data_IF_019475356718
#
_entry.id   IF_019475356718
#
_cell.length_a   1.000
_cell.length_b   1.000
_cell.length_c   1.000
_cell.angle_alpha   90.00
_cell.angle_beta   90.00
_cell.angle_gamma   90.00
#
_symmetry.space_group_name_H-M   'P 1'
#
loop_
_entity.id
_entity.type
_entity.pdbx_description
1 polymer ?
#
# COMPACT_ATOMS: atom_id res chain seq x y z
N UNK A 1 -38.04 -79.40 57.03
CA UNK A 1 -37.49 -77.84 57.86
C UNK A 1 -36.69 -77.11 57.63
N UNK A 2 -37.08 -76.29 57.03
CA UNK A 2 -37.03 -74.63 57.85
C UNK A 2 -35.40 -73.90 57.35
N UNK A 3 -35.69 -73.24 56.34
CA UNK A 3 -35.73 -71.93 56.88
C UNK A 3 -34.81 -71.10 56.64
N UNK A 4 -33.81 -70.31 56.28
CA UNK A 4 -34.50 -68.86 55.95
C UNK A 4 -33.47 -68.48 55.01
N UNK A 5 -33.89 -67.78 53.63
CA UNK A 5 -33.37 -66.36 53.49
C UNK A 5 -33.50 -65.50 54.43
N UNK A 6 -32.33 -64.81 54.27
CA UNK A 6 -32.74 -63.04 53.59
C UNK A 6 -31.40 -62.59 52.98
N UNK A 7 -31.99 -62.24 51.42
CA UNK A 7 -31.28 -61.03 51.03
C UNK A 7 -31.35 -59.40 51.97
N UNK A 8 -30.09 -59.06 51.32
CA UNK A 8 -30.02 -57.48 51.20
C UNK A 8 -28.86 -57.01 50.31
N UNK A 9 -29.44 -56.91 49.52
CA UNK A 9 -28.74 -56.27 48.29
C UNK A 9 -28.93 -54.81 48.66
N UNK A 10 -27.77 -54.00 49.22
CA UNK A 10 -27.22 -52.65 49.73
C UNK A 10 -27.37 -52.26 48.07
N UNK A 11 -28.24 -51.34 47.61
CA UNK A 11 -28.34 -50.43 46.32
C UNK A 11 -27.24 -49.51 46.31
N UNK A 12 -26.05 -49.47 46.19
CA UNK A 12 -25.28 -48.21 46.39
C UNK A 12 -25.72 -47.73 44.56
N UNK A 13 -26.39 -46.44 45.19
CA UNK A 13 -26.94 -45.28 44.42
C UNK A 13 -25.76 -44.76 44.13
N UNK A 14 -25.48 -45.05 43.01
CA UNK A 14 -24.27 -43.93 42.23
C UNK A 14 -25.52 -42.50 42.03
N UNK A 15 -25.18 -41.63 42.90
CA UNK A 15 -25.50 -40.06 42.80
C UNK A 15 -24.70 -39.08 41.72
N UNK A 16 -25.09 -38.99 40.41
CA UNK A 16 -24.29 -37.86 39.44
C UNK A 16 -24.38 -36.87 40.19
N UNK A 17 -22.78 -36.11 40.47
CA UNK A 17 -22.99 -35.35 40.94
C UNK A 17 -21.78 -35.04 42.04
N UNK A 18 -21.46 -35.63 42.43
CA UNK A 18 -19.86 -35.63 43.84
C UNK A 18 -18.73 -35.91 43.09
N UNK A 19 -18.64 -34.91 42.08
CA UNK A 19 -17.24 -34.27 41.90
C UNK A 19 -15.87 -33.84 42.71
N UNK A 20 -16.64 -33.31 43.39
CA UNK A 20 -15.92 -32.44 45.18
C UNK A 20 -14.93 -33.38 45.90
N UNK A 21 -14.97 -34.68 45.66
CA UNK A 21 -14.06 -35.54 46.47
C UNK A 21 -12.81 -35.83 45.53
N UNK A 22 -12.54 -36.09 44.64
CA UNK A 22 -11.25 -36.63 44.15
C UNK A 22 -9.96 -35.57 44.76
N UNK A 23 -10.34 -35.76 45.73
CA UNK A 23 -8.64 -35.09 46.41
C UNK A 23 -7.22 -35.49 45.55
N UNK A 24 -6.99 -34.86 44.59
CA UNK A 24 -5.89 -35.66 43.88
C UNK A 24 -4.44 -34.87 45.97
N UNK A 25 -3.88 -36.11 45.84
CA UNK A 25 -2.78 -35.70 47.20
C UNK A 25 -2.12 -34.47 46.56
N UNK A 26 -1.83 -33.40 47.34
CA UNK A 26 -1.30 -32.20 47.40
C UNK A 26 0.04 -31.59 46.20
N UNK A 27 0.66 -33.26 46.58
CA UNK A 27 1.89 -33.27 45.28
C UNK A 27 1.44 -33.16 44.43
N UNK A 28 0.03 -33.98 43.69
CA UNK A 28 -0.14 -34.04 42.26
C UNK A 28 -0.82 -32.65 42.13
N UNK A 29 -1.28 -31.95 42.63
CA UNK A 29 -1.87 -30.52 42.80
C UNK A 29 -1.06 -29.53 42.33
N UNK A 30 -0.14 -29.18 43.07
CA UNK A 30 1.46 -28.40 42.65
C UNK A 30 2.21 -28.67 41.46
N UNK A 31 2.36 -30.16 41.12
CA UNK A 31 3.32 -30.23 39.79
C UNK A 31 1.57 -30.02 38.95
N UNK A 32 0.95 -30.30 39.27
CA UNK A 32 -0.16 -29.75 37.57
C UNK A 32 -0.81 -28.31 37.81
N UNK A 33 -0.43 -27.08 38.70
CA UNK A 33 -0.53 -25.89 38.87
C UNK A 33 1.30 -25.57 38.07
N UNK A 34 2.48 -26.36 38.90
CA UNK A 34 3.32 -25.65 38.15
C UNK A 34 3.54 -25.96 36.55
N UNK A 35 3.04 -27.03 35.56
CA UNK A 35 2.56 -27.19 34.28
C UNK A 35 1.75 -26.20 33.71
N UNK A 36 0.69 -25.66 34.64
CA UNK A 36 0.20 -25.12 34.42
C UNK A 36 0.41 -23.76 33.62
N UNK A 37 1.43 -23.18 34.89
CA UNK A 37 2.24 -21.80 34.39
C UNK A 37 3.31 -22.08 34.04
N UNK A 38 4.05 -23.04 33.58
CA UNK A 38 5.32 -23.10 32.67
C UNK A 38 4.66 -22.90 30.92
N UNK A 39 2.88 -23.72 30.91
CA UNK A 39 2.41 -23.58 29.97
C UNK A 39 2.25 -22.42 29.20
N UNK A 40 1.57 -21.55 30.25
CA UNK A 40 0.79 -20.46 30.18
C UNK A 40 2.29 -19.17 29.91
N UNK A 41 3.50 -19.26 30.49
CA UNK A 41 4.54 -18.31 30.39
C UNK A 41 5.18 -18.84 28.90
N UNK A 42 5.23 -19.77 28.45
CA UNK A 42 5.50 -20.90 27.08
C UNK A 42 4.14 -19.45 25.87
N UNK A 43 3.09 -19.91 26.48
CA UNK A 43 2.01 -19.21 25.64
C UNK A 43 2.08 -17.64 25.53
N UNK A 44 2.25 -17.41 26.41
CA UNK A 44 2.44 -15.47 26.79
C UNK A 44 3.96 -15.13 25.63
N UNK A 45 4.98 -15.49 26.17
CA UNK A 45 6.13 -16.01 24.96
C UNK A 45 5.98 -15.96 23.46
N UNK A 46 4.72 -17.05 23.19
CA UNK A 46 4.87 -17.15 21.57
C UNK A 46 3.50 -16.46 20.93
N UNK A 47 2.51 -15.72 22.19
CA UNK A 47 1.86 -14.70 21.62
C UNK A 47 2.69 -13.21 21.25
N UNK A 48 3.59 -12.79 22.35
CA UNK A 48 4.68 -11.66 21.91
C UNK A 48 5.36 -12.01 20.88
N UNK A 49 5.63 -12.91 20.57
CA UNK A 49 6.58 -13.31 19.41
C UNK A 49 6.14 -12.93 17.86
N UNK A 50 4.74 -13.67 18.06
CA UNK A 50 3.76 -13.33 16.88
C UNK A 50 3.18 -12.22 16.95
N UNK A 51 2.88 -10.65 18.04
CA UNK A 51 2.65 -9.58 17.85
C UNK A 51 3.94 -8.77 17.19
N UNK A 52 4.92 -8.92 17.52
CA UNK A 52 6.19 -8.70 16.72
C UNK A 52 6.14 -9.03 15.28
N UNK A 53 6.12 -10.17 14.63
CA UNK A 53 5.62 -10.48 14.07
C UNK A 53 4.92 -9.79 12.87
N UNK A 54 3.59 -9.55 13.42
CA UNK A 54 2.97 -8.76 12.96
C UNK A 54 3.17 -7.45 12.31
N UNK A 55 3.36 -6.82 13.43
CA UNK A 55 4.11 -5.84 13.68
C UNK A 55 5.29 -5.29 12.42
N UNK A 56 5.87 -5.92 12.23
CA UNK A 56 7.38 -5.89 11.23
C UNK A 56 6.52 -6.08 10.02
N UNK A 57 5.46 -6.79 9.28
CA UNK A 57 4.92 -7.30 8.37
C UNK A 57 4.03 -6.42 8.21
N UNK A 58 3.59 -5.33 8.83
CA UNK A 58 2.29 -4.45 8.45
C UNK A 58 3.36 -3.22 8.34
N UNK A 59 4.47 -3.26 9.07
CA UNK A 59 5.57 -1.78 8.55
C UNK A 59 5.96 -2.18 7.09
N UNK A 60 6.51 -3.77 6.19
CA UNK A 60 7.34 -3.73 5.17
C UNK A 60 6.05 -3.59 4.48
N UNK A 61 5.06 -3.75 4.52
CA UNK A 61 3.75 -3.65 3.32
C UNK A 61 3.61 -2.76 3.51
N UNK A 62 3.74 -1.42 4.38
CA UNK A 62 3.49 -0.08 4.41
C UNK A 62 4.58 0.67 3.46
N UNK A 63 5.79 0.11 3.62
CA UNK A 63 6.74 0.86 3.08
C UNK A 63 7.06 0.30 1.19
N UNK A 64 6.15 -0.88 1.29
CA UNK A 64 5.67 -1.52 -0.21
C UNK A 64 5.10 -0.68 -1.19
N UNK A 65 4.05 -0.61 -0.30
CA UNK A 65 2.52 0.23 -0.82
C UNK A 65 3.11 1.93 -1.08
N UNK A 66 3.63 2.18 -0.38
CA UNK A 66 4.39 3.96 -0.61
C UNK A 66 5.41 3.25 -1.51
N UNK A 67 6.16 2.53 -1.79
CA UNK A 67 7.12 2.71 -2.89
C UNK A 67 6.12 2.49 -4.49
N UNK A 68 5.02 1.55 -4.16
CA UNK A 68 4.22 0.99 -5.06
C UNK A 68 3.30 2.34 -5.99
N UNK A 69 2.80 3.18 -4.81
CA UNK A 69 2.50 4.57 -4.73
C UNK A 69 3.23 5.25 -5.53
N UNK A 70 4.18 5.91 -5.24
CA UNK A 70 5.39 6.63 -5.49
C UNK A 70 5.79 6.36 -6.58
N UNK A 71 5.37 4.92 -7.73
CA UNK A 71 5.92 4.63 -9.11
C UNK A 71 5.01 5.26 -9.65
N UNK A 72 5.67 5.84 -10.92
CA UNK A 72 4.98 6.41 -12.01
C UNK A 72 4.11 4.91 -13.07
N UNK A 73 3.69 4.28 -13.24
CA UNK A 73 2.82 2.93 -13.68
C UNK A 73 1.60 3.36 -14.60
N UNK A 74 0.66 4.62 -15.05
CA UNK A 74 -0.27 5.02 -15.99
C UNK A 74 0.45 6.13 -16.89
N UNK A 75 -0.11 5.96 -17.68
CA UNK A 75 -0.40 6.92 -18.86
C UNK A 75 -0.42 8.19 -18.35
N UNK A 76 0.19 9.13 -18.45
CA UNK A 76 -0.79 10.98 -18.26
C UNK A 76 -1.91 11.08 -18.78
N UNK A 77 -1.90 11.16 -20.10
CA UNK A 77 -2.73 11.25 -21.01
C UNK A 77 -3.20 10.24 -22.45
N UNK A 78 -4.25 9.80 -22.34
CA UNK A 78 -4.86 9.13 -23.49
C UNK A 78 -4.24 10.22 -24.63
N UNK A 79 -3.61 9.19 -25.68
CA UNK A 79 -3.33 10.20 -27.14
C UNK A 79 -2.04 9.31 -28.02
N UNK A 80 -1.87 9.85 -29.01
CA UNK A 80 -0.64 8.87 -29.92
C UNK A 80 0.86 9.63 -29.82
N UNK A 81 1.70 8.81 -29.72
CA UNK A 81 2.85 9.39 -29.15
C UNK A 81 3.27 9.79 -31.07
N UNK A 82 3.46 10.80 -30.87
CA UNK A 82 4.07 11.87 -31.95
C UNK A 82 5.32 11.83 -32.36
N UNK A 83 6.54 11.76 -31.02
CA UNK A 83 7.65 11.77 -30.91
C UNK A 83 8.42 11.08 -29.97
N UNK A 84 9.14 10.47 -29.66
CA UNK A 84 10.14 9.19 -29.06
C UNK A 84 11.14 10.09 -28.85
N UNK A 85 11.65 9.63 -27.59
CA UNK A 85 12.73 10.33 -26.67
C UNK A 85 13.78 9.71 -27.70
N UNK A 86 15.07 10.86 -27.47
CA UNK A 86 16.32 10.69 -28.14
C UNK A 86 16.46 11.47 -29.06
N UNK A 87 17.65 11.21 -30.46
CA UNK A 87 18.12 12.41 -31.08
C UNK A 87 17.01 12.28 -32.48
N UNK A 88 16.97 13.45 -32.71
CA UNK A 88 15.20 13.78 -33.98
C UNK A 88 16.38 14.74 -34.56
N UNK A 89 15.50 14.82 -35.49
CA UNK A 89 15.46 16.21 -36.92
C UNK A 89 14.81 17.26 -35.88
N UNK A 90 15.03 18.38 -35.82
CA UNK A 90 15.09 19.55 -35.09
C UNK A 90 12.99 20.04 -35.76
N UNK A 91 12.55 20.64 -34.73
CA UNK A 91 10.74 20.24 -35.12
C UNK A 91 11.37 22.20 -36.06
N UNK A 92 11.69 22.62 -35.87
CA UNK A 92 11.82 24.14 -36.17
C UNK A 92 12.91 24.61 -37.27
N UNK A 93 13.77 23.19 -38.11
CA UNK A 93 14.87 23.18 -38.95
C UNK A 93 16.02 23.67 -37.51
N UNK A 94 17.41 22.87 -38.59
CA UNK A 94 18.82 22.67 -38.11
C UNK A 94 19.31 21.46 -37.75
N UNK A 95 20.24 21.69 -36.87
CA UNK A 95 20.80 20.06 -36.64
C UNK A 95 20.27 19.34 -35.64
N UNK A 96 20.52 18.17 -35.96
CA UNK A 96 19.69 17.10 -34.93
C UNK A 96 19.68 17.65 -33.19
N UNK A 97 18.67 17.63 -32.63
CA UNK A 97 18.28 17.77 -31.56
C UNK A 97 17.83 16.28 -30.75
N UNK A 98 18.44 16.38 -29.50
CA UNK A 98 18.19 15.65 -28.48
C UNK A 98 16.97 15.69 -27.71
N UNK A 99 16.03 14.75 -28.03
CA UNK A 99 14.50 15.06 -27.38
C UNK A 99 14.57 14.35 -25.50
N UNK A 100 14.37 15.39 -24.81
CA UNK A 100 14.45 14.81 -23.69
C UNK A 100 13.15 14.56 -23.18
N UNK A 101 12.45 14.18 -23.93
CA UNK A 101 10.47 13.40 -23.37
C UNK A 101 10.00 12.58 -24.41
N UNK A 102 8.85 12.06 -24.13
CA UNK A 102 7.84 11.44 -24.93
C UNK A 102 6.86 12.57 -25.47
N UNK A 103 6.79 12.84 -26.32
CA UNK A 103 5.45 13.71 -27.25
C UNK A 103 4.19 12.57 -27.19
N UNK A 104 3.31 13.28 -26.48
CA UNK A 104 1.71 12.46 -26.81
C UNK A 104 0.75 13.80 -27.15
N UNK A 105 0.54 13.51 -28.08
CA UNK A 105 -0.59 14.19 -28.85
C UNK A 105 -2.22 13.83 -28.53
N UNK A 106 -2.74 15.03 -28.42
CA UNK A 106 -4.34 14.83 -28.27
C UNK A 106 -5.00 16.41 -28.87
N UNK A 107 -6.20 16.53 -28.25
CA UNK A 107 -7.32 18.04 -28.27
C UNK A 107 -6.73 18.74 -27.27
N UNK A 108 -6.41 19.75 -27.35
CA UNK A 108 -6.36 21.05 -26.49
C UNK A 108 -7.78 20.94 -25.23
N UNK A 109 -6.79 20.50 -23.99
CA UNK A 109 -8.15 20.75 -23.44
C UNK A 109 -8.56 18.56 -22.75
N UNK A 110 -7.96 18.26 -23.32
CA UNK A 110 -7.61 16.40 -22.86
C UNK A 110 -7.30 16.77 -21.48
N UNK A 111 -7.49 15.97 -20.25
CA UNK A 111 -6.89 15.93 -18.85
C UNK A 111 -5.79 15.41 -18.88
N UNK A 112 -4.46 16.24 -17.97
CA UNK A 112 -3.51 15.62 -17.77
C UNK A 112 -3.33 14.93 -16.74
N UNK A 113 -3.32 13.56 -16.38
CA UNK A 113 -2.98 13.05 -14.78
C UNK A 113 -1.87 12.66 -14.30
N UNK A 114 -1.70 12.52 -13.21
CA UNK A 114 -0.30 12.07 -12.14
C UNK A 114 -0.27 10.65 -12.58
N UNK A 115 0.85 10.26 -13.01
CA UNK A 115 1.03 8.99 -13.13
C UNK A 115 1.21 8.22 -11.89
N UNK A 116 1.68 8.88 -10.59
CA UNK A 116 1.73 8.39 -8.96
C UNK A 116 2.16 9.37 -8.25
N UNK A 117 1.57 9.07 -6.97
CA UNK A 117 1.28 10.11 -6.20
C UNK A 117 2.55 11.02 -6.14
N UNK A 118 2.61 12.29 -5.73
CA UNK A 118 3.87 13.20 -5.15
C UNK A 118 3.36 14.30 -4.74
N UNK A 119 4.24 15.18 -4.54
CA UNK A 119 4.39 16.98 -4.35
C UNK A 119 4.81 17.39 -5.89
N UNK A 120 3.82 18.40 -5.54
CA UNK A 120 4.20 19.47 -7.20
C UNK A 120 5.21 20.19 -6.79
N UNK A 121 6.09 20.29 -7.70
CA UNK A 121 7.78 21.12 -7.24
C UNK A 121 7.26 22.20 -8.12
N UNK A 122 7.12 22.26 -9.53
CA UNK A 122 6.16 23.72 -9.88
C UNK A 122 5.35 23.27 -10.85
N UNK A 123 4.25 24.62 -10.51
CA UNK A 123 3.42 25.06 -11.47
C UNK A 123 3.08 26.01 -12.16
N UNK A 124 3.27 26.20 -13.42
CA UNK A 124 3.21 27.55 -13.83
C UNK A 124 4.14 27.69 -15.30
N UNK A 125 4.18 28.85 -15.85
CA UNK A 125 5.22 28.93 -16.95
C UNK A 125 7.03 28.94 -16.59
N UNK A 126 7.23 27.82 -17.38
CA UNK A 126 8.51 27.35 -17.52
C UNK A 126 8.92 27.88 -19.10
N UNK A 127 9.77 29.06 -19.19
CA UNK A 127 10.53 29.17 -20.31
C UNK A 127 9.61 28.57 -21.71
N UNK A 128 10.31 27.85 -22.89
CA UNK A 128 9.86 27.14 -23.63
C UNK A 128 8.68 26.11 -23.04
N UNK A 129 8.92 25.60 -22.18
CA UNK A 129 8.15 24.66 -21.83
C UNK A 129 6.44 25.22 -21.59
N UNK A 130 6.67 26.06 -21.84
CA UNK A 130 4.98 27.10 -21.25
C UNK A 130 4.33 26.77 -20.24
N UNK A 131 3.09 26.73 -20.03
CA UNK A 131 2.57 26.09 -18.76
C UNK A 131 2.76 24.45 -18.71
N UNK A 132 3.65 24.64 -17.59
CA UNK A 132 4.21 23.14 -17.33
C UNK A 132 3.82 22.77 -15.39
N UNK A 133 3.64 21.52 -15.17
CA UNK A 133 4.00 20.83 -14.13
C UNK A 133 4.89 19.99 -13.93
N UNK A 134 5.84 20.28 -12.63
CA UNK A 134 6.62 19.69 -12.13
C UNK A 134 6.16 18.12 -10.94
N UNK A 135 6.23 16.85 -10.70
CA UNK A 135 5.63 16.26 -9.77
C UNK A 135 7.14 15.59 -9.11
N UNK A 136 7.49 15.41 -8.04
CA UNK A 136 8.31 14.66 -7.29
C UNK A 136 7.74 14.09 -6.29
N UNK A 137 7.87 12.30 -6.97
CA UNK A 137 7.22 11.10 -6.26
C UNK A 137 8.07 10.61 -5.29
N UNK A 138 9.81 11.45 -5.23
CA UNK A 138 9.94 10.80 -4.28
C UNK A 138 11.14 9.85 -4.95
N UNK A 139 11.78 9.21 -4.16
CA UNK A 139 12.74 8.02 -4.08
C UNK A 139 13.92 8.56 -5.84
N UNK A 140 14.02 9.94 -6.13
CA UNK A 140 15.04 10.52 -6.81
C UNK A 140 14.06 10.10 -7.95
N UNK A 141 13.09 10.09 -8.22
CA UNK A 141 12.10 10.14 -9.65
C UNK A 141 10.82 11.26 -9.49
N UNK A 142 11.08 11.78 -10.62
CA UNK A 142 10.58 13.28 -10.92
C UNK A 142 9.86 13.14 -12.26
N UNK A 143 8.50 14.03 -12.73
CA UNK A 143 7.67 13.97 -14.08
C UNK A 143 7.83 15.15 -13.97
N UNK A 144 7.50 15.68 -15.59
CA UNK A 144 7.29 16.86 -15.89
C UNK A 144 6.46 16.96 -16.90
N UNK A 145 5.59 17.78 -17.31
CA UNK A 145 4.66 17.82 -18.62
C UNK A 145 4.65 19.65 -18.97
N UNK A 146 4.91 19.88 -19.90
CA UNK A 146 4.96 20.70 -20.37
C UNK A 146 3.98 21.27 -21.74
N UNK A 147 3.49 22.11 -22.19
CA UNK A 147 2.92 22.91 -23.28
C UNK A 147 1.61 22.87 -23.12
N UNK A 148 1.04 22.87 -21.71
CA UNK A 148 -0.05 22.81 -21.31
C UNK A 148 -1.35 23.62 -21.17
N UNK A 149 -2.26 23.80 -21.93
CA UNK A 149 -2.96 24.72 -21.63
C UNK A 149 -3.57 25.56 -20.52
N UNK A 150 -3.19 25.48 -19.55
CA UNK A 150 -3.32 25.25 -17.80
C UNK A 150 -3.08 24.54 -16.73
N UNK A 151 -2.63 24.71 -16.07
CA UNK A 151 -2.18 24.00 -14.82
C UNK A 151 -3.80 23.26 -14.01
N UNK A 152 -3.62 22.25 -13.16
CA UNK A 152 -5.01 22.58 -12.52
C UNK A 152 -4.24 22.17 -10.72
N UNK A 153 -3.58 22.20 -10.60
CA UNK A 153 -2.86 21.99 -9.37
C UNK A 153 -1.96 23.50 -8.91
N UNK A 154 -1.70 23.66 -7.53
CA UNK A 154 -0.64 24.61 -7.38
C UNK A 154 0.77 23.94 -6.66
N UNK A 155 2.01 24.75 -6.65
CA UNK A 155 3.40 24.32 -5.95
C UNK A 155 3.07 24.26 -4.53
N UNK A 156 3.54 23.08 -4.21
CA UNK A 156 3.27 22.70 -2.99
C UNK A 156 2.07 21.53 -2.49
N UNK A 157 1.33 21.61 -3.36
CA UNK A 157 0.03 20.50 -3.58
C UNK A 157 0.53 18.90 -3.22
N UNK A 158 0.22 18.06 -2.73
CA UNK A 158 0.31 16.64 -2.94
C UNK A 158 -0.91 16.24 -3.66
N UNK A 159 -0.82 15.38 -4.76
CA UNK A 159 -1.65 14.83 -5.61
C UNK A 159 -1.27 13.53 -5.34
N UNK A 160 -2.98 12.59 -6.22
CA UNK A 160 -2.42 11.35 -5.96
C UNK A 160 -2.37 10.83 -7.30
N UNK A 161 -2.11 9.61 -7.37
CA UNK A 161 -1.97 8.95 -8.78
C UNK A 161 -3.35 8.84 -9.57
N UNK A 162 -3.74 9.49 -11.12
CA UNK A 162 -4.87 9.72 -11.46
C UNK A 162 -5.39 11.04 -11.33
N UNK A 163 -5.04 11.37 -10.15
CA UNK A 163 -5.09 13.29 -9.92
C UNK A 163 -4.82 13.95 -11.19
N UNK A 164 -5.76 15.01 -11.88
CA UNK A 164 -5.93 15.84 -12.79
C UNK A 164 -4.77 16.60 -12.34
N UNK A 165 -3.69 17.48 -12.96
CA UNK A 165 -2.81 18.09 -12.79
C UNK A 165 -2.68 19.19 -13.80
N UNK A 166 -3.10 18.83 -15.18
CA UNK A 166 -3.23 19.89 -16.15
C UNK A 166 -3.99 19.54 -17.07
N UNK A 167 -4.33 20.26 -18.22
CA UNK A 167 -5.01 19.73 -19.67
C UNK A 167 -4.11 20.08 -20.94
N UNK A 168 -3.81 19.00 -21.62
CA UNK A 168 -3.18 19.42 -23.59
C UNK A 168 -3.57 21.05 -23.37
N UNK A 169 -2.61 21.44 -23.94
CA UNK A 169 -2.04 22.33 -24.74
C UNK A 169 -1.42 22.84 -25.93
N UNK A 170 -1.19 24.13 -26.39
CA UNK A 170 0.06 24.60 -27.00
C UNK A 170 0.79 25.33 -26.77
N UNK A 171 0.93 25.81 -25.03
CA UNK A 171 1.99 26.93 -24.76
C UNK A 171 3.06 26.82 -25.14
N UNK A 172 4.15 28.08 -24.93
CA UNK A 172 5.64 27.91 -25.07
C UNK A 172 5.64 27.26 -26.84
N UNK A 173 7.09 27.00 -26.59
CA UNK A 173 7.46 26.69 -27.86
C UNK A 173 7.26 25.34 -28.67
N UNK A 174 6.14 24.90 -29.24
CA UNK A 174 6.02 24.09 -29.65
C UNK A 174 5.20 24.62 -31.29
N UNK A 175 5.13 23.41 -32.05
CA UNK A 175 4.40 22.98 -33.64
C UNK A 175 3.20 22.24 -33.48
N UNK A 176 2.52 22.31 -32.11
CA UNK A 176 1.23 21.52 -32.23
C UNK A 176 1.03 20.88 -31.02
N UNK A 177 -0.18 20.57 -30.60
CA UNK A 177 -0.57 20.45 -29.15
C UNK A 177 -0.71 18.95 -28.67
N UNK A 178 0.24 18.80 -27.56
CA UNK A 178 0.78 17.34 -27.36
C UNK A 178 1.22 17.65 -26.17
#
# INVERSE_FOLDING_TARGET
>A
NMEKDPTEAGSIGDRPGDFSRTYLPLHRQELAARKMLEFLTRLSESVRLEEVRQQDLLLALRENRDALSSMPTIWPVVGFVSSSFGWRSAPFGGRGQFHKGLDITNRIGTPIMAPAQGMVTLSGRDGAYGFSVEINHGSGIVTKYGHMQRCAVQEGQWVKRGEIVGYVGMSGRTTGPH
#
